data_IF_873725404763
#
_entry.id   IF_873725404763
#
_cell.length_a   1.000
_cell.length_b   1.000
_cell.length_c   1.000
_cell.angle_alpha   90.00
_cell.angle_beta   90.00
_cell.angle_gamma   90.00
#
_symmetry.space_group_name_H-M   'P 1'
#
loop_
_entity.id
_entity.type
_entity.pdbx_description
1 polymer ?
#
# COMPACT_ATOMS: atom_id res chain seq x y z
N UNK A 1 12.75 13.15 -7.98
CA UNK A 1 11.77 12.49 -7.11
C UNK A 1 10.94 13.04 -5.74
N UNK A 2 9.58 12.80 -5.85
CA UNK A 2 8.57 13.66 -5.13
C UNK A 2 7.70 12.45 -4.35
N UNK A 3 7.70 12.16 -3.21
CA UNK A 3 6.62 11.35 -2.25
C UNK A 3 5.65 12.50 -1.87
N UNK A 4 4.45 11.73 -2.27
CA UNK A 4 3.12 12.13 -1.87
C UNK A 4 3.00 10.98 -0.41
N UNK A 5 2.66 11.32 0.48
CA UNK A 5 2.16 10.26 1.24
C UNK A 5 1.11 10.77 1.62
N UNK A 6 -0.25 9.60 1.66
CA UNK A 6 -1.20 9.81 2.26
C UNK A 6 -1.40 8.96 3.15
N UNK A 7 -2.00 9.85 3.96
CA UNK A 7 -1.95 9.94 6.39
C UNK A 7 -2.87 9.03 6.01
N UNK A 8 -2.75 7.55 6.15
CA UNK A 8 -4.32 6.57 6.20
C UNK A 8 -4.39 6.48 7.59
N UNK A 9 -3.96 6.93 8.73
CA UNK A 9 -3.98 6.71 9.92
C UNK A 9 -4.78 7.64 10.15
N UNK A 10 -4.65 9.44 9.75
CA UNK A 10 -5.79 10.44 9.88
C UNK A 10 -6.85 10.52 9.32
N UNK A 11 -7.00 9.32 8.15
CA UNK A 11 -7.98 9.30 7.35
C UNK A 11 -8.84 8.11 8.42
N UNK A 12 -8.31 7.15 8.99
CA UNK A 12 -8.67 6.28 10.04
C UNK A 12 -9.64 7.04 11.01
N UNK A 13 -8.93 8.09 11.61
CA UNK A 13 -9.83 8.45 12.49
C UNK A 13 -10.16 9.75 12.18
N UNK A 14 -10.68 10.15 10.94
CA UNK A 14 -11.83 10.72 10.72
C UNK A 14 -13.14 10.24 10.45
N UNK A 15 -12.74 8.66 9.75
CA UNK A 15 -13.79 8.02 9.75
C UNK A 15 -14.29 7.28 10.59
N UNK A 16 -13.56 7.14 11.88
CA UNK A 16 -14.32 7.34 13.62
C UNK A 16 -15.51 8.02 14.01
N UNK A 17 -14.99 8.82 13.61
CA UNK A 17 -15.78 10.51 13.84
C UNK A 17 -17.07 10.24 13.27
N UNK A 18 -17.19 9.72 12.06
CA UNK A 18 -17.83 10.26 10.84
C UNK A 18 -19.37 8.73 11.12
N UNK A 19 -20.90 8.99 10.74
CA UNK A 19 -21.28 7.97 10.45
C UNK A 19 -20.88 6.94 9.54
N UNK A 20 -21.32 5.85 9.76
CA UNK A 20 -20.93 4.69 9.06
C UNK A 20 -21.17 4.30 7.56
N UNK A 21 -22.28 5.21 7.28
CA UNK A 21 -22.42 5.10 5.72
C UNK A 21 -21.59 6.37 5.38
N UNK A 22 -21.03 7.31 5.71
CA UNK A 22 -20.44 8.36 5.01
C UNK A 22 -18.81 7.86 5.22
N UNK A 23 -18.50 6.16 5.23
CA UNK A 23 -16.95 6.41 5.98
C UNK A 23 -16.01 5.64 4.63
N UNK A 24 -16.89 4.96 3.83
CA UNK A 24 -16.78 4.51 2.39
C UNK A 24 -16.31 5.24 1.09
N UNK A 25 -17.44 6.47 1.03
CA UNK A 25 -16.66 7.58 1.22
C UNK A 25 -15.83 8.32 1.03
N UNK A 26 -15.66 8.66 2.53
CA UNK A 26 -14.32 9.36 2.61
C UNK A 26 -13.21 8.62 2.22
N UNK A 27 -13.03 6.91 2.36
CA UNK A 27 -11.98 6.20 2.39
C UNK A 27 -12.06 6.38 0.76
N UNK A 28 -12.51 6.08 -0.24
CA UNK A 28 -12.46 6.24 -1.90
C UNK A 28 -12.01 7.17 -1.95
N UNK A 29 -12.27 8.29 -1.46
CA UNK A 29 -11.85 9.61 -1.92
C UNK A 29 -10.50 10.57 -1.22
N UNK A 30 -10.04 10.08 -0.21
CA UNK A 30 -8.67 10.05 0.68
C UNK A 30 -7.72 9.09 0.11
N UNK A 31 -8.05 7.86 0.25
CA UNK A 31 -7.01 6.76 0.02
C UNK A 31 -7.39 6.13 -1.79
N UNK A 32 -8.26 5.84 -1.92
CA UNK A 32 -8.00 5.26 -3.33
C UNK A 32 -8.16 5.88 -4.58
N UNK A 33 -8.57 7.25 -4.63
CA UNK A 33 -8.29 8.19 -5.63
C UNK A 33 -6.85 8.78 -5.89
N UNK A 34 -6.29 8.57 -4.43
CA UNK A 34 -4.90 9.07 -5.15
C UNK A 34 -4.03 7.69 -5.90
N UNK A 35 -5.00 6.70 -5.80
CA UNK A 35 -3.92 5.26 -6.24
C UNK A 35 -5.15 5.12 -7.37
N UNK A 36 -5.82 6.02 -8.27
CA UNK A 36 -7.04 5.22 -9.30
C UNK A 36 -5.63 5.34 -10.17
N UNK A 37 -4.52 5.84 -10.96
CA UNK A 37 -3.78 5.18 -11.86
C UNK A 37 -3.50 3.92 -11.93
N UNK A 38 -2.71 3.56 -10.67
CA UNK A 38 -2.55 2.30 -10.41
C UNK A 38 -3.46 0.95 -10.58
N UNK A 39 -4.95 1.66 -10.05
CA UNK A 39 -5.86 0.35 -10.04
C UNK A 39 -6.16 0.42 -11.63
N UNK A 40 -6.23 1.40 -12.01
CA UNK A 40 -6.79 1.41 -13.76
C UNK A 40 -5.37 0.46 -14.33
N UNK A 41 -4.26 1.01 -13.98
CA UNK A 41 -3.40 0.00 -15.04
C UNK A 41 -3.53 -1.35 -14.85
N UNK A 42 -3.52 -1.72 -13.64
CA UNK A 42 -4.42 -3.56 -13.02
C UNK A 42 -5.67 -3.78 -13.88
N UNK A 43 -6.81 -2.76 -14.53
CA UNK A 43 -7.87 -2.63 -15.39
C UNK A 43 -8.67 -3.17 -13.82
N UNK A 44 -8.74 -2.41 -12.86
CA UNK A 44 -9.52 -2.80 -11.22
C UNK A 44 -10.34 -1.51 -10.94
N UNK A 45 -11.70 -1.43 -11.58
CA UNK A 45 -12.57 -0.22 -11.16
C UNK A 45 -12.19 -0.17 -9.77
N UNK A 46 -12.59 1.66 -9.51
CA UNK A 46 -12.30 2.20 -8.00
C UNK A 46 -13.78 1.76 -7.29
N UNK A 47 -14.93 1.91 -7.77
CA UNK A 47 -15.76 1.44 -7.73
C UNK A 47 -16.74 0.43 -8.58
N UNK A 48 -17.19 -0.81 -8.16
CA UNK A 48 -18.05 -1.66 -8.42
C UNK A 48 -19.65 -1.33 -9.09
N UNK A 49 -19.84 -1.84 -10.52
CA UNK A 49 -20.56 -1.21 -11.79
C UNK A 49 -21.99 -1.36 -10.80
N UNK A 50 -22.72 -2.65 -10.33
CA UNK A 50 -23.52 -3.36 -9.13
C UNK A 50 -23.01 -3.74 -7.68
N UNK A 51 -23.58 -3.54 -6.31
CA UNK A 51 -23.67 -3.71 -5.42
C UNK A 51 -22.72 -5.03 -5.25
N UNK A 52 -21.43 -5.47 -4.10
CA UNK A 52 -21.33 -6.28 -3.84
C UNK A 52 -20.03 -6.69 -5.40
N UNK A 53 -20.13 -6.29 -6.52
CA UNK A 53 -18.85 -6.55 -7.51
C UNK A 53 -17.53 -6.21 -6.90
N UNK A 54 -16.81 -6.80 -8.06
CA UNK A 54 -15.25 -6.63 -7.90
C UNK A 54 -15.13 -5.47 -8.32
N UNK A 55 -14.20 -4.25 -7.07
CA UNK A 55 -13.44 -3.34 -7.08
C UNK A 55 -12.22 -3.13 -6.23
N UNK A 56 -11.21 -1.86 -6.62
CA UNK A 56 -10.62 -1.79 -5.41
C UNK A 56 -11.03 -2.17 -3.78
N UNK A 57 -11.77 -1.52 -3.46
CA UNK A 57 -12.39 -2.04 -1.87
C UNK A 57 -12.12 -3.58 -1.76
N UNK A 58 -12.84 -4.29 -2.44
CA UNK A 58 -12.97 -5.84 -2.67
C UNK A 58 -11.57 -6.66 -2.60
N UNK A 59 -11.07 -5.79 -3.24
CA UNK A 59 -9.41 -6.73 -3.30
C UNK A 59 -8.59 -6.09 -2.08
N UNK A 60 -8.96 -4.65 -1.39
CA UNK A 60 -8.60 -4.46 -0.50
C UNK A 60 -8.84 -5.44 0.63
N UNK A 61 -9.80 -5.65 0.77
CA UNK A 61 -10.38 -6.47 1.97
C UNK A 61 -10.14 -8.14 1.78
N UNK A 62 -9.52 -8.64 1.53
CA UNK A 62 -8.35 -10.07 1.34
C UNK A 62 -7.09 -9.32 2.55
N UNK A 63 -6.93 -8.13 2.73
CA UNK A 63 -6.25 -8.01 4.08
C UNK A 63 -6.25 -7.24 4.74
N UNK A 64 -6.88 -6.09 4.78
CA UNK A 64 -7.82 -4.87 5.00
C UNK A 64 -8.46 -4.65 6.43
N UNK A 65 -8.84 -3.14 7.10
CA UNK A 65 -9.67 -3.11 7.67
C UNK A 65 -10.31 -2.57 6.87
N UNK A 66 -11.77 -2.97 6.07
CA UNK A 66 -12.60 -1.85 5.46
C UNK A 66 -13.21 -0.78 6.70
N UNK A 67 -13.63 0.53 5.90
CA UNK A 67 -14.51 1.25 6.28
C UNK A 67 -15.28 0.89 7.20
N UNK A 68 -16.31 -0.51 6.73
CA UNK A 68 -17.52 -0.73 7.02
C UNK A 68 -17.41 -1.32 8.44
N UNK A 69 -16.10 -1.76 8.50
CA UNK A 69 -15.98 -2.94 10.08
C UNK A 69 -15.13 -2.07 10.88
N UNK A 70 -14.40 -1.16 10.33
CA UNK A 70 -13.72 -0.51 11.20
C UNK A 70 -14.38 0.55 12.10
N UNK A 71 -13.70 0.45 13.64
CA UNK A 71 -14.65 0.84 14.73
C UNK A 71 -13.80 1.36 16.04
N UNK A 72 -13.80 1.52 16.87
CA UNK A 72 -13.26 2.19 18.10
C UNK A 72 -12.44 0.96 18.24
N UNK A 73 -12.41 -0.19 18.70
CA UNK A 73 -11.88 -1.23 18.95
C UNK A 73 -10.46 -1.02 18.10
N UNK A 74 -9.90 -0.59 17.22
CA UNK A 74 -9.28 -0.50 15.86
C UNK A 74 -8.44 0.74 16.61
N UNK A 75 -8.96 1.51 17.72
CA UNK A 75 -8.13 3.00 17.62
C UNK A 75 -6.55 2.93 18.59
N UNK A 76 -6.52 2.06 18.74
CA UNK A 76 -4.70 1.53 19.08
C UNK A 76 -4.06 1.40 18.37
N UNK A 77 -4.55 0.12 17.28
CA UNK A 77 -3.68 -0.42 16.30
C UNK A 77 -3.62 1.51 15.11
N UNK A 78 -4.67 2.26 15.08
CA UNK A 78 -4.42 3.43 14.21
C UNK A 78 -3.64 4.18 14.73
N UNK A 79 -3.55 4.60 16.07
CA UNK A 79 -2.23 5.41 16.96
C UNK A 79 -0.98 4.74 16.93
N UNK A 80 -0.65 3.41 17.20
CA UNK A 80 0.16 2.70 16.47
C UNK A 80 0.68 3.37 15.15
N UNK A 81 -0.23 3.59 14.58
CA UNK A 81 -0.06 4.08 12.83
C UNK A 81 0.46 5.86 12.54
N UNK A 82 -0.08 6.32 13.41
CA UNK A 82 0.11 7.71 13.80
C UNK A 82 1.65 8.34 14.13
N UNK A 83 2.33 7.51 14.58
CA UNK A 83 3.78 8.11 14.71
C UNK A 83 4.04 9.53 13.18
N UNK A 84 4.84 10.31 13.67
CA UNK A 84 5.45 11.07 12.66
C UNK A 84 6.45 10.53 12.39
N UNK A 85 7.30 10.08 12.79
CA UNK A 85 8.47 9.83 12.82
C UNK A 85 8.20 8.19 11.79
N UNK A 86 7.40 7.37 12.12
CA UNK A 86 6.72 6.44 11.16
C UNK A 86 7.19 6.41 9.93
N UNK A 87 6.43 7.93 9.10
CA UNK A 87 6.18 7.71 8.18
C UNK A 87 6.97 8.47 7.61
N UNK A 88 7.76 9.55 8.43
CA UNK A 88 9.24 10.44 7.95
C UNK A 88 10.80 9.02 7.43
N UNK A 89 10.64 7.93 8.47
CA UNK A 89 11.50 7.11 7.96
C UNK A 89 10.64 5.96 6.82
N UNK A 90 9.69 6.01 6.65
CA UNK A 90 9.04 5.58 5.15
C UNK A 90 9.46 6.04 4.26
N UNK A 91 9.48 8.13 4.49
CA UNK A 91 10.12 8.54 3.14
C UNK A 91 11.04 8.27 3.05
N UNK A 92 11.64 8.74 4.22
CA UNK A 92 13.65 8.76 3.75
C UNK A 92 13.72 7.11 3.31
N UNK A 93 13.03 6.03 3.64
CA UNK A 93 13.22 4.57 3.38
C UNK A 93 13.47 4.72 1.46
N UNK A 94 12.15 5.50 1.25
CA UNK A 94 11.60 5.32 -0.15
C UNK A 94 12.64 6.19 -0.96
N UNK A 95 13.11 7.64 -0.26
CA UNK A 95 14.09 8.55 -1.28
C UNK A 95 15.52 7.61 -1.02
N UNK A 96 15.74 7.13 -0.38
CA UNK A 96 16.90 6.16 -0.23
C UNK A 96 17.46 4.92 -1.36
N UNK A 97 16.24 4.23 -0.54
CA UNK A 97 15.97 2.98 -1.64
C UNK A 97 15.91 3.33 -3.40
N UNK A 98 14.81 4.02 -3.79
CA UNK A 98 14.77 4.82 -5.23
C UNK A 98 16.30 5.68 -5.88
N UNK A 99 16.83 6.25 -5.10
CA UNK A 99 17.61 7.47 -5.10
C UNK A 99 19.21 6.26 -5.68
N UNK A 100 19.36 5.24 -4.78
CA UNK A 100 20.51 4.32 -5.03
C UNK A 100 20.85 3.96 -6.40
N UNK A 101 19.32 3.64 -7.16
CA UNK A 101 19.39 3.53 -8.74
C UNK A 101 19.69 4.26 -9.67
N UNK A 102 19.67 5.58 -9.17
CA UNK A 102 19.79 6.59 -9.87
C UNK A 102 21.19 6.89 -9.52
N UNK A 103 21.75 6.94 -8.46
CA UNK A 103 22.96 7.58 -8.10
C UNK A 103 23.88 6.50 -9.05
N UNK A 104 23.37 4.96 -8.94
CA UNK A 104 24.39 3.59 -10.20
C UNK A 104 23.77 4.03 -11.60
N UNK A 105 23.43 5.38 -11.66
CA UNK A 105 23.15 5.48 -12.81
C UNK A 105 22.12 5.05 -14.18
N UNK A 106 20.87 4.38 -13.48
CA UNK A 106 19.54 4.25 -13.86
C UNK A 106 19.23 5.10 -14.03
N UNK A 107 18.22 5.50 -15.47
CA UNK A 107 17.38 6.41 -15.57
C UNK A 107 15.94 6.04 -15.11
N UNK A 108 15.44 6.89 -14.25
CA UNK A 108 13.79 6.48 -13.90
C UNK A 108 12.97 7.36 -14.44
N UNK A 109 12.24 6.82 -15.12
CA UNK A 109 11.04 7.60 -15.77
C UNK A 109 9.68 8.18 -14.64
N UNK A 110 9.70 7.82 -13.58
CA UNK A 110 8.91 8.22 -12.09
C UNK A 110 9.30 8.78 -11.61
N UNK A 111 8.99 10.22 -11.21
CA UNK A 111 9.19 11.52 -10.27
C UNK A 111 8.05 11.67 -9.20
N UNK A 112 7.35 10.80 -9.45
CA UNK A 112 5.91 11.25 -8.82
C UNK A 112 5.49 9.71 -8.05
N UNK A 113 6.39 9.49 -6.69
CA UNK A 113 5.85 8.12 -5.90
C UNK A 113 4.38 8.52 -5.12
N UNK A 114 3.60 7.80 -4.79
CA UNK A 114 2.49 7.65 -3.54
C UNK A 114 2.70 6.59 -2.99
N UNK A 115 2.85 6.90 -1.51
CA UNK A 115 2.71 5.79 -0.42
C UNK A 115 1.77 6.12 0.34
N UNK A 116 0.99 4.97 1.03
CA UNK A 116 0.18 4.55 2.60
C UNK A 116 0.82 3.12 2.91
N UNK A 117 0.16 3.51 4.28
CA UNK A 117 -0.14 1.90 4.82
C UNK A 117 -1.20 1.86 5.42
N UNK A 118 -2.01 1.00 4.99
CA UNK A 118 -2.92 0.72 5.23
C UNK A 118 -3.03 -0.35 6.65
N UNK A 119 -3.94 -0.29 7.42
CA UNK A 119 -4.74 -1.31 8.96
C UNK A 119 -4.65 -2.29 8.32
N UNK A 120 -3.82 -3.68 8.39
CA UNK A 120 -4.40 -4.73 8.00
C UNK A 120 -5.63 -5.33 8.85
N UNK A 121 -6.36 -6.11 8.98
CA UNK A 121 -6.95 -7.23 9.50
C UNK A 121 -6.57 -8.50 10.11
N UNK A 122 -6.28 -8.35 11.05
CA UNK A 122 -6.05 -9.59 12.43
C UNK A 122 -6.31 -10.74 11.98
N UNK A 123 -7.79 -10.82 11.22
CA UNK A 123 -8.64 -12.07 11.27
C UNK A 123 -8.68 -12.46 9.53
N UNK A 124 -7.23 -11.84 8.54
CA UNK A 124 -7.56 -12.03 7.22
C UNK A 124 -6.76 -12.92 6.90
N UNK A 125 -6.89 -14.14 6.51
CA UNK A 125 -5.95 -15.20 6.20
C UNK A 125 -4.70 -15.09 5.33
N UNK A 126 -4.94 -14.17 4.46
CA UNK A 126 -3.98 -13.63 3.61
C UNK A 126 -2.76 -12.79 4.25
N UNK A 127 -3.15 -12.00 5.20
CA UNK A 127 -2.04 -11.21 6.13
C UNK A 127 -1.59 -11.95 7.01
N UNK A 128 -2.39 -13.23 7.83
CA UNK A 128 -1.79 -14.47 9.28
C UNK A 128 -0.71 -14.83 7.85
N UNK A 129 -0.76 -15.48 7.00
CA UNK A 129 -0.05 -16.32 5.83
C UNK A 129 1.53 -15.08 5.92
N UNK A 130 0.97 -14.15 5.87
CA UNK A 130 2.42 -13.33 5.75
C UNK A 130 2.94 -12.33 7.24
N UNK A 131 2.59 -13.22 7.89
CA UNK A 131 2.69 -12.58 9.93
C UNK A 131 2.82 -11.13 9.76
N UNK A 132 1.03 -10.85 9.31
CA UNK A 132 1.12 -9.38 9.98
C UNK A 132 1.58 -8.23 9.09
N UNK A 133 1.91 -8.53 7.98
CA UNK A 133 2.47 -7.18 7.12
C UNK A 133 2.84 -8.06 5.69
N UNK A 134 2.07 -7.03 4.45
CA UNK A 134 2.65 -6.94 3.09
C UNK A 134 2.80 -6.01 2.65
N UNK A 135 2.90 -5.57 1.26
CA UNK A 135 3.46 -4.91 0.60
C UNK A 135 2.89 -5.08 -0.88
N UNK A 136 2.63 -3.87 -1.72
CA UNK A 136 2.41 -3.17 -3.21
C UNK A 136 3.47 -2.91 -4.16
N UNK A 137 4.34 -3.15 -4.29
CA UNK A 137 4.85 -2.18 -5.05
C UNK A 137 5.44 -2.38 -6.77
N UNK A 138 4.01 -2.94 -7.18
CA UNK A 138 4.41 -3.57 -8.15
C UNK A 138 4.06 -2.83 -9.59
N UNK A 139 3.50 -1.25 -9.21
CA UNK A 139 2.85 -0.86 -10.35
C UNK A 139 4.00 1.02 -10.35
N UNK A 140 4.82 1.26 -10.96
CA UNK A 140 5.85 2.23 -10.89
C UNK A 140 5.36 3.43 -10.60
N UNK A 141 5.51 4.85 -9.27
CA UNK A 141 5.03 5.63 -9.14
C UNK A 141 4.18 4.59 -7.52
N UNK A 142 3.66 4.13 -7.51
CA UNK A 142 2.47 3.47 -6.47
C UNK A 142 3.25 2.57 -5.29
N UNK A 143 3.27 2.85 -4.05
CA UNK A 143 3.83 1.85 -2.92
C UNK A 143 2.49 1.54 -2.04
N UNK A 144 1.97 0.66 -1.56
CA UNK A 144 1.25 0.06 -0.42
C UNK A 144 1.73 -0.96 0.33
N UNK A 145 1.56 -0.64 1.85
CA UNK A 145 1.83 -1.49 2.65
C UNK A 145 0.60 -1.82 3.13
N UNK A 146 -0.18 -3.40 3.72
CA UNK A 146 -0.86 -3.47 5.00
C UNK A 146 -0.34 -3.80 5.92
N UNK A 147 -0.46 -3.37 6.63
CA UNK A 147 0.20 -3.69 8.15
C UNK A 147 -0.84 -3.62 9.56
N UNK A 148 -0.23 -5.07 10.23
CA UNK A 148 -0.98 -5.01 11.86
C UNK A 148 -0.01 -4.67 12.69
N UNK A 149 0.04 -3.39 13.27
CA UNK A 149 1.20 -2.58 13.89
C UNK A 149 1.30 -3.41 15.12
N UNK A 150 2.24 -3.77 15.97
CA UNK A 150 3.34 -4.79 16.65
C UNK A 150 4.69 -4.46 16.80
N UNK A 151 5.41 -4.89 17.81
CA UNK A 151 7.03 -5.35 18.38
C UNK A 151 7.42 -5.70 17.20
N UNK A 152 6.26 -6.60 16.26
CA UNK A 152 7.19 -7.49 15.11
C UNK A 152 7.26 -7.02 14.17
N UNK A 153 6.03 -6.32 14.03
CA UNK A 153 5.74 -5.90 12.31
C UNK A 153 6.38 -4.63 12.12
N UNK A 154 6.28 -3.19 13.06
CA UNK A 154 6.60 -2.11 12.48
C UNK A 154 8.45 -1.69 12.84
N UNK A 155 9.22 -2.46 13.48
CA UNK A 155 10.37 -2.58 13.00
C UNK A 155 10.80 -3.54 11.69
N UNK A 156 10.20 -4.03 10.85
CA UNK A 156 10.13 -4.55 9.28
C UNK A 156 9.76 -3.61 8.37
N UNK A 157 9.05 -2.46 8.78
CA UNK A 157 8.30 -1.87 7.79
C UNK A 157 9.36 -0.63 6.97
N UNK A 158 10.55 -0.40 7.16
CA UNK A 158 11.53 -0.14 6.24
C UNK A 158 12.21 -1.05 5.35
N UNK A 159 12.29 -2.30 5.70
CA UNK A 159 13.28 -3.65 4.85
C UNK A 159 12.07 -3.99 3.94
N UNK A 160 10.85 -4.07 3.77
CA UNK A 160 9.41 -4.55 3.29
C UNK A 160 9.22 -3.43 2.28
N UNK A 161 9.56 -2.36 2.24
CA UNK A 161 9.11 -0.94 1.98
C UNK A 161 10.53 -0.69 0.70
N UNK A 162 11.90 -0.96 1.42
CA UNK A 162 13.15 -1.11 0.33
C UNK A 162 12.37 -2.67 -0.93
N UNK A 163 11.85 -3.48 -0.26
CA UNK A 163 11.86 -4.52 -1.22
C UNK A 163 10.73 -4.18 -2.09
N UNK A 164 9.73 -3.66 -1.58
CA UNK A 164 8.48 -3.00 -2.62
C UNK A 164 8.86 -1.45 -3.69
N UNK A 165 10.36 -0.93 -3.31
CA UNK A 165 10.86 -0.43 -4.01
C UNK A 165 11.71 -0.67 -5.35
N UNK A 166 12.17 -1.66 -4.95
CA UNK A 166 13.17 -2.85 -6.04
C UNK A 166 11.92 -3.26 -6.99
N UNK A 167 10.47 -3.44 -6.84
CA UNK A 167 9.87 -4.13 -7.38
C UNK A 167 9.22 -3.09 -9.18
N UNK A 168 9.64 -1.53 -7.83
CA UNK A 168 8.87 -0.34 -8.25
C UNK A 168 9.96 -0.12 -9.32
N UNK A 169 11.15 -0.31 -8.77
CA UNK A 169 12.21 0.06 -10.15
C UNK A 169 11.99 -0.53 -11.18
N UNK A 170 12.10 -2.15 -11.14
CA UNK A 170 12.36 -2.96 -11.78
C UNK A 170 11.08 -2.98 -13.07
N UNK A 171 9.86 -2.81 -12.61
CA UNK A 171 8.73 -2.42 -13.49
C UNK A 171 8.57 -1.33 -14.18
N UNK A 172 9.86 -0.37 -13.75
CA UNK A 172 9.84 0.66 -14.78
C UNK A 172 10.77 0.12 -15.99
N UNK A 173 11.28 -1.12 -16.48
CA UNK A 173 12.07 -1.56 -17.16
C UNK A 173 11.55 -2.96 -17.71
N UNK A 174 10.75 -3.61 -17.11
CA UNK A 174 9.98 -4.38 -17.43
C UNK A 174 8.40 -4.36 -17.36
N UNK A 175 8.15 -4.73 -18.76
CA UNK A 175 6.33 -4.29 -18.14
C UNK A 175 6.16 -5.67 -18.65
N UNK A 176 5.21 -5.28 -17.30
CA UNK A 176 4.37 -6.30 -16.48
C UNK A 176 3.10 -6.87 -17.83
N UNK A 177 3.04 -8.31 -17.84
CA UNK A 177 2.27 -8.57 -18.42
C UNK A 177 1.24 -9.45 -18.02
N UNK A 178 -0.05 -9.99 -18.16
CA UNK A 178 -0.85 -11.34 -17.89
C UNK A 178 -0.23 -12.96 -18.02
N UNK A 179 1.27 -13.16 -18.82
CA UNK A 179 1.52 -14.63 -19.03
C UNK A 179 2.84 -14.42 -18.06
N UNK A 180 2.69 -14.43 -16.81
CA UNK A 180 3.61 -14.16 -16.00
C UNK A 180 4.07 -16.22 -15.93
N UNK A 181 5.21 -16.27 -15.42
CA UNK A 181 5.59 -17.62 -15.28
C UNK A 181 5.78 -17.84 -14.03
N UNK A 182 6.44 -18.73 -13.15
CA UNK A 182 6.67 -19.18 -12.16
C UNK A 182 8.46 -18.45 -12.26
N UNK A 183 8.97 -18.51 -13.41
CA UNK A 183 10.69 -18.09 -13.19
C UNK A 183 10.67 -16.71 -13.47
N UNK A 184 9.29 -15.67 -13.65
CA UNK A 184 9.17 -14.57 -13.86
C UNK A 184 9.36 -13.91 -12.01
N UNK A 185 7.97 -14.81 -11.12
CA UNK A 185 8.10 -14.17 -9.94
C UNK A 185 9.23 -14.63 -9.02
N UNK A 186 10.02 -15.97 -9.74
CA UNK A 186 11.16 -16.52 -8.73
C UNK A 186 12.48 -14.91 -8.88
N UNK A 187 12.42 -14.63 -9.79
CA UNK A 187 13.23 -13.03 -10.37
C UNK A 187 12.51 -12.04 -9.84
N UNK A 188 10.83 -11.54 -9.42
CA UNK A 188 10.62 -10.42 -9.23
C UNK A 188 10.89 -10.61 -7.82
N UNK A 189 10.57 -11.20 -7.12
CA UNK A 189 10.75 -11.56 -5.60
C UNK A 189 12.10 -12.08 -5.33
N UNK A 190 12.76 -12.69 -6.02
CA UNK A 190 14.39 -13.04 -5.50
C UNK A 190 14.98 -11.98 -5.78
N UNK A 191 15.31 -10.96 -6.56
CA UNK A 191 15.79 -10.05 -6.80
C UNK A 191 15.60 -9.13 -5.65
N UNK A 192 14.15 -8.48 -5.54
CA UNK A 192 13.56 -7.79 -4.39
C UNK A 192 13.93 -7.72 -3.21
#
# INVERSE_FOLDING_TARGET
>A
MQINMIRSDKVYQEMLELPLEKREGLFRAKILAPFAMKYQTQHIPLKAKYPGGFDALFLLGFMNQLPGTLSEKDRPAIDALSSDQLWQDCQDTIKRSIGLFEQAGYDLEVEDYYFTILLGNPEKPMLQLNKGYSGDGGIPGYLMLSLLPNDYTLPRVQAALAHECNHNVRFQFVKWNQQTTLADWVVSEGLA
#
